data_IF_226981758029
#
_entry.id   IF_226981758029
#
_cell.length_a   1.000
_cell.length_b   1.000
_cell.length_c   1.000
_cell.angle_alpha   90.00
_cell.angle_beta   90.00
_cell.angle_gamma   90.00
#
_symmetry.space_group_name_H-M   'P 1'
#
loop_
_entity.id
_entity.type
_entity.pdbx_description
1 polymer ?
#
# COMPACT_ATOMS: atom_id res chain seq x y z
N UNK A 1 50.99 -55.76 -19.20
CA UNK A 1 50.96 -54.61 -19.77
C UNK A 1 49.58 -54.75 -20.04
N UNK A 2 48.58 -55.77 -20.06
CA UNK A 2 47.32 -55.47 -20.19
C UNK A 2 46.23 -54.49 -18.87
N UNK A 3 46.83 -54.73 -17.76
CA UNK A 3 45.89 -54.25 -16.66
C UNK A 3 45.75 -52.72 -16.83
N UNK A 4 47.19 -51.75 -17.14
CA UNK A 4 46.86 -50.55 -17.21
C UNK A 4 46.10 -49.85 -18.22
N UNK A 5 46.26 -50.93 -19.42
CA UNK A 5 45.09 -50.36 -20.46
C UNK A 5 43.60 -50.40 -20.35
N UNK A 6 43.53 -51.37 -19.17
CA UNK A 6 41.51 -51.16 -18.30
C UNK A 6 41.11 -49.95 -17.68
N UNK A 7 42.46 -49.76 -16.92
CA UNK A 7 42.05 -48.57 -15.91
C UNK A 7 41.95 -47.05 -16.67
N UNK A 8 42.55 -47.33 -18.04
CA UNK A 8 42.50 -46.06 -19.17
C UNK A 8 41.25 -46.03 -19.38
N UNK A 9 40.46 -46.91 -19.82
CA UNK A 9 39.08 -47.23 -20.16
C UNK A 9 37.83 -47.18 -18.87
N UNK A 10 38.19 -47.06 -17.92
CA UNK A 10 37.37 -46.53 -16.99
C UNK A 10 37.43 -45.38 -16.69
N UNK A 11 38.53 -44.86 -16.79
CA UNK A 11 38.33 -43.64 -16.34
C UNK A 11 37.99 -42.83 -17.28
N UNK A 12 37.86 -42.81 -18.63
CA UNK A 12 36.91 -42.15 -19.67
C UNK A 12 35.42 -42.32 -19.67
N UNK A 13 34.98 -43.06 -18.55
CA UNK A 13 33.65 -43.28 -18.07
C UNK A 13 32.98 -42.30 -17.27
N UNK A 14 33.92 -41.67 -16.58
CA UNK A 14 33.52 -40.92 -15.78
C UNK A 14 33.48 -39.33 -16.06
N UNK A 15 34.42 -38.87 -17.26
CA UNK A 15 34.09 -37.98 -17.62
C UNK A 15 32.93 -37.01 -18.44
N UNK A 16 31.74 -38.03 -18.47
CA UNK A 16 30.41 -37.62 -19.00
C UNK A 16 29.63 -36.39 -18.16
N UNK A 17 30.16 -34.98 -18.54
CA UNK A 17 29.43 -33.76 -18.72
C UNK A 17 28.47 -32.97 -17.33
N UNK A 18 29.62 -32.50 -16.53
CA UNK A 18 28.62 -31.44 -15.91
C UNK A 18 27.48 -30.43 -16.77
N UNK A 19 26.19 -30.95 -16.94
CA UNK A 19 25.29 -30.07 -17.62
C UNK A 19 25.10 -29.21 -16.09
N UNK A 20 25.66 -27.57 -16.44
CA UNK A 20 25.44 -26.35 -15.62
C UNK A 20 23.59 -25.88 -15.85
N UNK A 21 22.89 -26.01 -15.19
CA UNK A 21 22.00 -25.22 -15.61
C UNK A 21 21.81 -23.98 -14.97
N UNK A 22 21.89 -22.76 -16.17
CA UNK A 22 21.98 -21.52 -15.36
C UNK A 22 20.31 -21.24 -14.53
N UNK A 23 20.37 -20.35 -13.49
CA UNK A 23 18.84 -19.92 -12.85
C UNK A 23 18.30 -18.82 -14.62
N UNK A 24 17.59 -19.23 -15.34
CA UNK A 24 16.93 -18.45 -15.71
C UNK A 24 15.94 -17.55 -15.21
N UNK A 25 15.91 -16.15 -15.78
CA UNK A 25 14.87 -15.38 -14.86
C UNK A 25 13.54 -14.96 -15.70
N UNK A 26 12.80 -15.54 -14.89
CA UNK A 26 11.09 -15.21 -15.33
C UNK A 26 10.88 -13.87 -15.13
N UNK A 27 11.16 -12.53 -16.19
CA UNK A 27 10.34 -11.46 -16.04
C UNK A 27 8.99 -11.83 -16.20
N UNK A 28 7.89 -11.18 -14.94
CA UNK A 28 6.39 -11.94 -14.94
C UNK A 28 5.75 -10.44 -15.93
N UNK A 29 5.21 -10.92 -17.47
CA UNK A 29 5.03 -10.18 -18.20
C UNK A 29 3.60 -9.93 -17.47
N UNK A 30 4.14 -7.80 -17.14
CA UNK A 30 2.50 -7.71 -16.38
C UNK A 30 1.50 -7.60 -18.18
N UNK A 31 1.33 -8.89 -18.50
CA UNK A 31 0.05 -8.76 -19.40
C UNK A 31 -1.01 -7.59 -18.42
N UNK A 32 -1.41 -7.33 -19.63
CA UNK A 32 -2.89 -6.38 -19.53
C UNK A 32 -4.12 -6.96 -18.87
N UNK A 33 -3.51 -7.24 -17.41
CA UNK A 33 -4.68 -7.36 -16.67
C UNK A 33 -5.66 -6.54 -16.93
N UNK A 34 -6.82 -6.92 -17.69
CA UNK A 34 -7.66 -6.64 -17.76
C UNK A 34 -8.39 -5.67 -16.51
N UNK A 35 -7.72 -4.69 -16.11
CA UNK A 35 -8.52 -4.28 -14.65
C UNK A 35 -10.18 -4.00 -15.41
N UNK A 36 -10.99 -4.80 -14.64
CA UNK A 36 -12.19 -4.74 -14.37
C UNK A 36 -12.57 -3.46 -13.82
N UNK A 37 -12.35 -2.59 -14.57
CA UNK A 37 -13.03 -1.48 -13.69
C UNK A 37 -13.65 -1.21 -13.02
N UNK A 38 -14.11 -1.53 -11.76
CA UNK A 38 -15.08 -1.50 -11.41
C UNK A 38 -15.80 0.21 -11.64
N UNK A 39 -17.00 0.12 -11.96
CA UNK A 39 -17.87 1.34 -12.36
C UNK A 39 -17.46 2.13 -11.05
N UNK A 40 -17.71 1.94 -10.09
CA UNK A 40 -17.65 2.51 -8.86
C UNK A 40 -16.25 3.28 -8.79
N UNK A 41 -15.05 2.95 -9.32
CA UNK A 41 -13.72 3.29 -9.53
C UNK A 41 -13.82 4.40 -10.42
N UNK A 42 -14.33 3.52 -11.70
CA UNK A 42 -14.19 4.93 -12.50
C UNK A 42 -14.95 5.69 -12.43
N UNK A 43 -16.25 5.90 -11.44
CA UNK A 43 -17.13 7.39 -11.04
C UNK A 43 -15.99 8.75 -10.06
N UNK A 44 -14.52 7.88 -9.22
CA UNK A 44 -13.68 8.45 -9.02
C UNK A 44 -12.90 8.88 -9.62
N UNK A 45 -12.54 8.36 -11.02
CA UNK A 45 -11.74 9.21 -11.70
C UNK A 45 -12.34 10.05 -12.58
N UNK A 46 -13.23 9.95 -12.86
CA UNK A 46 -13.91 11.07 -14.24
C UNK A 46 -14.39 12.44 -13.38
N UNK A 47 -14.98 12.23 -12.22
CA UNK A 47 -15.15 13.13 -11.53
C UNK A 47 -14.69 13.31 -9.76
N UNK A 48 -13.57 14.57 -9.93
CA UNK A 48 -13.09 14.61 -8.51
C UNK A 48 -13.77 15.30 -7.29
N UNK A 49 -14.76 15.41 -7.89
CA UNK A 49 -15.98 16.25 -6.83
C UNK A 49 -16.92 14.94 -6.81
N UNK A 50 -16.91 13.60 -6.75
CA UNK A 50 -18.05 12.37 -6.66
C UNK A 50 -17.49 11.85 -4.76
N UNK A 51 -18.58 11.38 -4.16
CA UNK A 51 -18.16 11.01 -3.28
C UNK A 51 -19.62 10.34 -3.10
N UNK A 52 -19.55 8.99 -2.40
CA UNK A 52 -20.65 7.99 -1.96
C UNK A 52 -20.25 7.81 -0.29
N UNK A 53 -21.19 6.86 -0.15
CA UNK A 53 -21.39 6.22 1.03
C UNK A 53 -21.63 4.33 0.48
N UNK A 54 -20.65 3.85 1.30
CA UNK A 54 -20.62 2.36 1.63
C UNK A 54 -21.81 1.82 2.53
N UNK A 55 -22.25 1.00 2.58
CA UNK A 55 -22.43 0.36 3.98
C UNK A 55 -21.97 -1.05 4.27
N UNK A 56 -20.92 -0.96 5.05
CA UNK A 56 -20.14 -2.38 5.83
C UNK A 56 -20.58 -3.20 6.14
N UNK A 57 -20.42 -4.28 4.78
CA UNK A 57 -20.90 -5.66 4.83
C UNK A 57 -20.07 -6.59 6.52
N UNK A 58 -20.43 -7.07 6.80
CA UNK A 58 -19.92 -8.79 7.88
C UNK A 58 -18.57 -9.13 6.83
N UNK A 59 -17.33 -8.87 7.75
CA UNK A 59 -16.54 -9.67 6.47
C UNK A 59 -15.60 -8.92 5.69
N UNK A 60 -16.18 -7.12 5.54
CA UNK A 60 -15.71 -6.61 4.70
C UNK A 60 -14.65 -6.09 5.14
N UNK A 61 -12.82 -5.44 4.70
CA UNK A 61 -12.08 -4.97 4.79
C UNK A 61 -11.74 -4.02 4.51
N UNK A 62 -10.91 -2.55 5.04
CA UNK A 62 -11.31 -1.66 4.54
C UNK A 62 -10.72 -1.68 3.50
N UNK A 63 -9.22 -2.05 3.48
CA UNK A 63 -8.35 -2.30 1.99
C UNK A 63 -9.30 -2.76 1.17
N UNK A 64 -10.03 -4.01 1.06
CA UNK A 64 -10.89 -4.38 0.23
C UNK A 64 -11.79 -3.41 -0.50
N UNK A 65 -11.98 -2.39 0.42
CA UNK A 65 -13.33 -1.41 0.30
C UNK A 65 -12.14 -0.31 -0.65
N UNK A 66 -11.74 0.01 -0.37
CA UNK A 66 -10.72 0.86 -1.16
C UNK A 66 -9.93 0.58 -2.31
N UNK A 67 -9.86 -0.75 -2.39
CA UNK A 67 -9.52 -1.12 -3.76
C UNK A 67 -10.57 -1.45 -4.55
N UNK A 68 -11.56 -1.20 -4.12
CA UNK A 68 -13.11 -1.70 -5.17
C UNK A 68 -13.59 0.29 -5.57
N UNK A 69 -13.12 0.85 -4.70
CA UNK A 69 -13.52 2.49 -4.98
C UNK A 69 -12.74 3.28 -5.81
N UNK A 70 -11.57 2.93 -5.43
CA UNK A 70 -10.14 3.71 -5.26
C UNK A 70 -8.80 2.82 -6.28
N UNK A 71 -8.59 2.14 -6.34
CA UNK A 71 -7.94 1.07 -6.73
C UNK A 71 -7.17 1.17 -8.03
N UNK A 72 -8.22 1.38 -8.82
CA UNK A 72 -8.18 1.97 -10.33
C UNK A 72 -7.18 3.21 -10.84
N UNK A 73 -7.31 4.35 -9.18
CA UNK A 73 -7.18 5.40 -9.18
C UNK A 73 -5.20 5.19 -9.42
N UNK A 74 -4.63 6.63 -9.72
CA UNK A 74 -3.26 6.65 -9.46
C UNK A 74 -3.13 7.34 -8.08
N UNK A 75 -3.80 7.27 -7.22
CA UNK A 75 -3.93 8.01 -5.74
C UNK A 75 -3.05 6.37 -5.05
N UNK A 76 -2.22 7.27 -4.35
CA UNK A 76 -1.69 6.36 -2.98
C UNK A 76 -3.00 6.17 -1.81
N UNK A 77 -2.83 4.66 -2.02
CA UNK A 77 -4.26 4.45 -1.05
C UNK A 77 -3.53 4.38 0.62
N UNK A 78 -2.49 4.43 0.94
CA UNK A 78 -2.63 4.88 2.13
C UNK A 78 -3.05 6.27 2.67
N UNK A 79 -2.80 6.93 1.50
CA UNK A 79 -3.46 8.49 2.11
C UNK A 79 -4.94 8.50 1.97
N UNK A 80 -5.35 7.92 0.91
CA UNK A 80 -7.12 7.41 0.75
C UNK A 80 -7.35 6.48 2.18
N UNK A 81 -6.52 5.83 2.22
CA UNK A 81 -7.45 5.01 4.16
C UNK A 81 -6.96 6.14 5.26
N UNK A 82 -5.84 6.85 5.34
CA UNK A 82 -5.83 8.17 6.13
C UNK A 82 -7.30 9.19 6.48
N UNK A 83 -7.44 9.14 5.18
CA UNK A 83 -8.58 10.23 4.78
C UNK A 83 -10.28 9.85 4.76
N UNK A 84 -10.42 8.62 4.61
CA UNK A 84 -11.07 7.73 5.09
C UNK A 84 -11.55 7.53 6.66
N UNK A 85 -10.53 7.10 7.24
CA UNK A 85 -10.33 7.09 8.95
C UNK A 85 -10.49 8.52 9.19
N UNK A 86 -10.40 9.53 9.29
CA UNK A 86 -10.59 10.66 9.92
C UNK A 86 -12.13 10.85 9.40
N UNK A 87 -12.45 10.61 8.39
CA UNK A 87 -13.84 11.26 7.62
C UNK A 87 -14.72 10.24 8.54
N UNK A 88 -14.75 9.14 8.90
CA UNK A 88 -15.30 7.98 9.38
C UNK A 88 -15.12 7.92 10.54
N UNK A 89 -14.55 8.28 11.80
CA UNK A 89 -13.80 7.50 12.94
C UNK A 89 -15.22 6.98 13.68
N UNK A 90 -16.77 7.25 13.88
CA UNK A 90 -17.74 6.41 14.07
C UNK A 90 -17.68 5.26 13.47
N UNK A 91 -17.19 5.09 12.33
CA UNK A 91 -17.12 3.28 11.52
C UNK A 91 -16.15 2.47 12.38
N UNK A 92 -14.74 3.07 13.31
CA UNK A 92 -14.22 2.24 13.33
C UNK A 92 -13.75 1.89 15.18
N UNK A 93 -13.37 0.88 15.16
CA UNK A 93 -13.16 0.81 16.93
C UNK A 93 -11.99 1.22 17.25
N UNK A 94 -12.35 2.14 17.86
CA UNK A 94 -11.08 3.14 18.35
C UNK A 94 -10.14 3.56 17.32
N UNK A 95 -10.36 4.38 16.32
CA UNK A 95 -10.16 4.68 15.37
C UNK A 95 -9.14 3.79 14.84
N UNK A 96 -8.76 3.10 14.62
CA UNK A 96 -8.23 1.69 14.04
C UNK A 96 -8.68 1.45 12.47
N UNK A 97 -8.07 1.76 11.30
CA UNK A 97 -8.08 0.89 10.17
C UNK A 97 -8.63 -0.50 10.26
N UNK A 98 -8.05 -1.24 10.94
CA UNK A 98 -7.82 -2.28 10.43
C UNK A 98 -9.13 -3.14 11.23
N UNK A 99 -9.83 -2.43 11.79
CA UNK A 99 -11.26 -2.72 12.93
C UNK A 99 -12.40 -2.13 12.64
N UNK A 100 -12.99 -2.48 11.72
CA UNK A 100 -14.66 -1.99 11.33
C UNK A 100 -16.01 -2.38 11.94
N UNK A 101 -16.71 -1.63 12.18
CA UNK A 101 -17.85 -1.97 12.50
C UNK A 101 -18.85 -2.45 11.27
N UNK A 102 -19.25 -3.58 11.19
CA UNK A 102 -20.22 -4.22 10.15
C UNK A 102 -21.86 -3.10 10.73
N UNK A 103 -22.59 -2.65 9.38
CA UNK A 103 -23.89 -2.30 9.08
C UNK A 103 -23.33 -1.25 9.51
N UNK A 104 -22.70 -0.06 9.62
CA UNK A 104 -22.64 1.00 9.59
C UNK A 104 -22.45 1.40 8.00
N UNK A 105 -22.56 3.04 8.19
CA UNK A 105 -22.00 4.07 6.99
C UNK A 105 -21.05 4.43 6.81
N UNK A 106 -19.83 4.07 6.00
CA UNK A 106 -18.52 4.62 5.38
C UNK A 106 -19.05 5.19 4.40
N UNK A 107 -18.36 7.20 4.60
CA UNK A 107 -18.13 7.84 3.62
C UNK A 107 -16.81 7.80 3.00
N UNK A 108 -16.80 7.60 1.95
CA UNK A 108 -15.85 7.46 0.70
C UNK A 108 -15.91 9.28 -0.23
N UNK A 109 -14.74 10.19 -0.02
CA UNK A 109 -14.52 10.76 0.22
C UNK A 109 -13.93 11.33 -1.19
N UNK A 110 -14.40 12.40 -1.69
CA UNK A 110 -14.29 12.38 -3.24
C UNK A 110 -12.23 12.61 -3.24
N UNK A 111 -11.58 12.68 -4.57
CA UNK A 111 -10.17 13.32 -4.74
C UNK A 111 -10.10 14.93 -3.98
N UNK A 112 -10.97 15.38 -4.53
CA UNK A 112 -10.54 16.98 -4.31
C UNK A 112 -10.91 16.77 -2.74
N UNK A 113 -11.63 16.58 -2.18
CA UNK A 113 -11.75 16.36 -0.64
C UNK A 113 -10.61 15.71 0.17
N UNK A 114 -9.86 14.87 -0.61
CA UNK A 114 -8.95 14.08 -0.08
C UNK A 114 -7.20 15.00 0.07
N UNK A 115 -7.79 15.62 -1.42
CA UNK A 115 -6.36 16.91 -1.71
C UNK A 115 -6.85 17.75 -0.98
N UNK A 116 -7.98 18.28 -0.34
CA UNK A 116 -7.99 19.59 0.56
C UNK A 116 -7.52 18.89 2.06
N UNK A 117 -7.64 17.81 2.22
CA UNK A 117 -7.18 17.09 3.61
C UNK A 117 -5.80 17.13 3.64
N UNK A 118 -4.80 17.35 2.76
CA UNK A 118 -3.46 17.34 2.35
C UNK A 118 -3.08 18.74 2.24
N UNK A 119 -3.38 19.40 1.25
CA UNK A 119 -2.99 20.94 1.47
C UNK A 119 -3.52 21.49 2.58
N UNK A 120 -4.71 21.31 3.17
CA UNK A 120 -4.95 22.50 3.89
C UNK A 120 -4.38 22.08 5.59
N UNK A 121 -3.36 20.85 5.39
CA UNK A 121 -2.39 20.80 6.86
C UNK A 121 -1.64 21.57 6.84
N UNK A 122 -1.22 21.79 5.20
CA UNK A 122 0.01 22.76 5.49
C UNK A 122 -0.46 24.00 5.02
N UNK A 123 -1.45 24.53 5.35
CA UNK A 123 -2.02 25.78 5.72
C UNK A 123 -1.71 26.03 7.04
N UNK A 124 -2.09 25.22 7.64
CA UNK A 124 -2.64 25.01 8.94
C UNK A 124 -1.46 24.87 10.19
N UNK A 125 -0.21 25.60 9.39
CA UNK A 125 1.10 25.87 10.16
C UNK A 125 1.70 26.75 11.15
N UNK A 126 0.76 27.22 11.65
CA UNK A 126 0.61 28.68 12.38
C UNK A 126 -0.25 28.91 13.36
N UNK A 127 -0.77 28.10 14.27
CA UNK A 127 -1.57 28.17 15.52
C UNK A 127 -1.55 26.86 16.40
N UNK A 128 0.46 26.62 16.86
CA UNK A 128 0.26 26.16 17.97
C UNK A 128 -0.09 27.48 19.15
N UNK A 129 -0.99 27.54 19.85
CA UNK A 129 -1.29 28.41 20.98
C UNK A 129 0.11 28.46 21.54
N UNK A 130 1.04 29.50 21.38
CA UNK A 130 2.39 29.88 22.73
C UNK A 130 1.31 30.12 23.63
N UNK A 131 0.92 29.17 24.45
CA UNK A 131 0.70 29.26 25.92
C UNK A 131 1.80 28.05 26.41
N UNK A 132 3.02 28.05 26.04
CA UNK A 132 4.21 28.21 26.57
C UNK A 132 4.77 29.15 27.16
N UNK A 133 4.64 29.81 28.50
CA UNK A 133 4.93 30.72 29.03
C UNK A 133 6.58 30.28 29.04
N UNK A 134 7.30 31.45 28.66
CA UNK A 134 8.86 31.74 28.47
C UNK A 134 9.64 31.67 29.48
N UNK A 135 9.98 30.66 30.31
CA UNK A 135 10.50 31.13 31.71
C UNK A 135 10.71 29.35 32.05
N UNK A 136 12.23 28.45 30.85
CA UNK A 136 13.25 27.70 31.00
C UNK A 136 14.18 27.82 30.57
N UNK A 137 15.11 29.29 30.94
CA UNK A 137 16.39 28.97 30.03
C UNK A 137 17.14 28.04 30.64
N UNK A 138 17.40 27.00 29.45
CA UNK A 138 18.26 25.80 29.56
C UNK A 138 19.87 26.35 29.59
N UNK A 139 20.53 26.78 30.90
CA UNK A 139 21.71 27.00 31.31
C UNK A 139 22.86 25.74 30.59
N UNK A 140 23.95 25.59 29.98
CA UNK A 140 24.86 25.07 29.93
C UNK A 140 26.14 25.56 30.08
N UNK A 141 26.63 24.93 31.43
CA UNK A 141 28.25 25.78 31.57
C UNK A 141 29.01 24.18 31.22
N UNK A 142 29.69 24.90 30.43
CA UNK A 142 30.89 23.96 29.83
C UNK A 142 31.96 24.02 30.62
N UNK A 143 32.58 22.80 31.06
CA UNK A 143 33.96 23.05 31.23
C UNK A 143 35.15 22.66 30.04
#
# INVERSE_FOLDING_TARGET
>A
MKKNIIFLFVFNIFLNSFLFAEPFVVHEYAGTSSINVNENSKNFYENEDYSTYYKIKKNDSLSGILNKFYGTNNLNLNVVKAAVLLKNKHAFVRNNANFMFANKRLYLPSVKEIKNLIYKNTKRKSSISKNFTREKEIYFFGN
#
